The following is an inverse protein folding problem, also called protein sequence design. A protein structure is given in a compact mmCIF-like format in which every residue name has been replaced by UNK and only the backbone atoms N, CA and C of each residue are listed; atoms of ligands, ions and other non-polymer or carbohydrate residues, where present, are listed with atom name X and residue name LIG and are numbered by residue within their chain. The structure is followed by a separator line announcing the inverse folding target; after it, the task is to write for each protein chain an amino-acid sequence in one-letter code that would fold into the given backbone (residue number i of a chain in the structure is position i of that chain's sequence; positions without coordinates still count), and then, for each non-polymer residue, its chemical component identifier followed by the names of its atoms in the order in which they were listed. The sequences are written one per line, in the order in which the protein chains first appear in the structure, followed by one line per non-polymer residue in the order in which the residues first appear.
data_IF_039985322881
#
_entry.id   IF_039985322881
#
_cell.length_a   1.000
_cell.length_b   1.000
_cell.length_c   1.000
_cell.angle_alpha   90.00
_cell.angle_beta   90.00
_cell.angle_gamma   90.00
#
_symmetry.space_group_name_H-M   'P 1'
#
loop_
_entity.id
_entity.type
_entity.pdbx_description
1 polymer ?
#
# COMPACT_ATOMS: atom_id res chain seq x y z
N UNK A 1 -7.91 17.46 5.37
CA UNK A 1 -8.37 17.63 7.18
C UNK A 1 -8.82 17.70 7.58
N UNK A 2 -9.74 17.29 9.06
CA UNK A 2 -10.87 17.01 9.24
C UNK A 2 -11.20 18.44 10.17
N UNK A 3 -9.91 19.11 10.47
CA UNK A 3 -10.00 20.26 11.33
C UNK A 3 -9.99 20.27 12.89
N UNK A 4 -9.60 18.54 12.92
CA UNK A 4 -9.33 18.08 14.05
C UNK A 4 -7.71 18.27 15.02
N UNK A 5 -7.14 18.87 15.30
CA UNK A 5 -5.81 18.77 15.56
C UNK A 5 -5.35 17.58 16.01
N UNK A 6 -5.82 16.80 16.78
CA UNK A 6 -5.54 15.50 17.78
C UNK A 6 -5.49 14.12 16.47
N UNK A 7 -6.43 14.40 15.70
CA UNK A 7 -6.79 13.41 14.29
C UNK A 7 -5.39 13.83 12.83
N UNK A 8 -5.32 15.29 12.78
CA UNK A 8 -4.40 15.52 11.42
C UNK A 8 -3.23 15.90 11.69
N UNK A 9 -3.09 16.04 13.08
CA UNK A 9 -1.65 15.93 13.73
C UNK A 9 -0.61 14.85 13.59
N UNK A 10 -1.06 14.09 13.96
CA UNK A 10 -0.22 12.84 14.02
C UNK A 10 -0.43 11.84 13.03
N UNK A 11 -1.18 12.03 12.21
CA UNK A 11 -1.48 11.61 10.77
C UNK A 11 -0.65 11.83 9.79
N UNK A 12 -0.75 13.56 10.00
CA UNK A 12 0.37 14.01 9.19
C UNK A 12 2.05 13.58 9.36
N UNK A 13 2.70 13.86 10.43
CA UNK A 13 3.32 12.81 11.46
C UNK A 13 3.96 11.86 11.05
N UNK A 14 2.68 10.69 11.48
CA UNK A 14 3.15 9.36 10.72
C UNK A 14 3.45 9.25 9.50
N UNK A 15 2.43 10.08 8.45
CA UNK A 15 3.09 9.94 7.23
C UNK A 15 4.12 10.66 6.81
N UNK A 16 4.24 11.65 7.16
CA UNK A 16 5.77 12.65 6.80
C UNK A 16 6.92 11.18 7.49
N UNK A 17 6.94 10.42 8.35
CA UNK A 17 8.01 9.71 9.36
C UNK A 17 8.16 8.63 9.09
N UNK A 18 7.30 8.00 8.23
CA UNK A 18 7.26 6.76 7.55
C UNK A 18 8.09 6.87 6.00
N UNK A 19 7.53 8.25 4.86
CA UNK A 19 8.17 8.56 4.23
C UNK A 19 9.64 8.83 4.48
N UNK A 20 10.50 9.37 5.48
CA UNK A 20 11.57 9.81 6.09
C UNK A 20 12.51 8.30 6.13
N UNK A 21 11.90 7.65 7.19
CA UNK A 21 12.69 6.12 7.46
C UNK A 21 12.72 5.36 6.28
N UNK A 22 11.80 5.28 5.31
CA UNK A 22 11.80 4.06 4.34
C UNK A 22 12.60 5.13 3.04
N UNK A 23 12.80 6.15 3.14
CA UNK A 23 14.43 6.91 1.87
C UNK A 23 15.11 6.67 2.86
N UNK A 24 15.46 7.04 4.20
CA UNK A 24 16.96 6.65 5.03
C UNK A 24 16.98 4.94 4.72
N UNK A 25 16.52 4.03 4.67
CA UNK A 25 16.73 2.86 5.22
C UNK A 25 17.21 2.18 3.47
N UNK A 26 16.30 3.01 2.29
CA UNK A 26 16.77 2.69 0.95
C UNK A 26 18.23 3.17 0.81
N UNK A 27 18.31 4.07 1.73
CA UNK A 27 20.47 4.60 1.13
C UNK A 27 20.85 4.27 2.04
N UNK A 28 20.68 3.90 3.21
CA UNK A 28 21.80 2.94 4.32
C UNK A 28 21.80 1.85 3.56
N UNK A 29 20.99 0.88 3.30
CA UNK A 29 21.12 -0.25 2.01
C UNK A 29 21.93 0.00 1.29
N UNK A 30 21.40 1.33 0.04
CA UNK A 30 22.49 1.45 -1.15
C UNK A 30 23.68 1.33 -0.55
N UNK A 31 23.77 2.16 0.28
CA UNK A 31 25.36 2.85 0.84
C UNK A 31 26.73 2.28 1.44
N UNK A 32 25.65 1.20 2.43
CA UNK A 32 26.60 0.42 3.11
C UNK A 32 26.25 -1.39 2.52
N UNK A 33 25.79 -1.88 1.57
CA UNK A 33 25.99 -3.38 1.13
C UNK A 33 27.36 -3.56 0.70
N UNK A 34 27.70 -4.39 0.80
CA UNK A 34 29.02 -5.48 0.28
C UNK A 34 28.87 -5.16 -1.26
N UNK A 35 27.52 -6.31 -1.31
CA UNK A 35 27.15 -6.40 -2.57
C UNK A 35 25.79 -6.05 -3.33
N UNK A 36 25.89 -5.07 -4.56
CA UNK A 36 24.78 -4.69 -5.42
C UNK A 36 24.00 -6.16 -5.71
N UNK A 37 23.40 -7.01 -4.73
CA UNK A 37 22.70 -7.81 -5.82
C UNK A 37 21.29 -7.48 -6.31
N UNK A 38 20.77 -8.42 -7.23
CA UNK A 38 19.38 -7.79 -7.87
C UNK A 38 18.48 -8.08 -6.55
N UNK A 39 18.14 -8.57 -5.37
CA UNK A 39 17.46 -8.76 -4.43
C UNK A 39 17.83 -7.18 -3.24
N UNK A 40 19.13 -6.92 -3.26
CA UNK A 40 19.17 -5.58 -2.99
C UNK A 40 18.93 -4.42 -3.16
N UNK A 41 18.94 -4.33 -5.10
CA UNK A 41 18.67 -3.64 -5.70
C UNK A 41 16.90 -3.33 -5.32
N UNK A 42 16.46 -4.62 -5.59
CA UNK A 42 15.07 -4.28 -5.14
C UNK A 42 14.03 -3.90 -3.93
N UNK A 43 15.13 -4.38 -2.96
CA UNK A 43 14.98 -4.26 -1.78
C UNK A 43 14.96 -2.36 -1.61
N UNK A 44 15.43 -1.85 -2.05
CA UNK A 44 16.00 -0.44 -2.02
C UNK A 44 15.21 0.38 -2.86
N UNK A 45 14.83 -0.23 -4.02
CA UNK A 45 13.63 0.04 -4.77
C UNK A 45 12.48 0.31 -4.54
N UNK A 46 12.01 -0.75 -3.36
CA UNK A 46 10.87 -1.43 -3.52
C UNK A 46 10.91 0.14 -1.80
N UNK A 47 11.90 0.61 -0.22
CA UNK A 47 11.54 1.49 0.25
C UNK A 47 11.50 2.63 -0.26
N UNK A 48 12.41 2.99 -1.31
CA UNK A 48 11.64 4.46 -1.94
C UNK A 48 10.56 4.15 -2.84
N UNK A 49 10.16 3.94 -3.28
CA UNK A 49 8.67 3.11 -4.07
C UNK A 49 7.51 3.87 -2.26
N UNK A 50 7.82 3.06 -1.52
CA UNK A 50 7.29 3.30 0.20
C UNK A 50 7.29 4.75 0.15
N UNK A 51 8.58 5.60 0.01
CA UNK A 51 8.81 7.06 0.64
C UNK A 51 8.19 7.30 -0.75
N UNK A 52 8.54 7.08 -1.70
CA UNK A 52 7.50 7.93 -2.65
C UNK A 52 6.20 8.16 -2.23
N UNK A 53 5.27 7.05 -1.81
CA UNK A 53 4.43 6.97 -1.82
C UNK A 53 3.66 7.75 -0.66
N UNK A 54 4.06 7.79 0.73
CA UNK A 54 4.21 9.12 1.53
C UNK A 54 4.57 10.16 1.56
N UNK A 55 5.28 10.26 0.71
CA UNK A 55 5.72 11.74 0.41
C UNK A 55 4.44 12.20 -0.79
N UNK A 56 3.89 11.41 -1.68
CA UNK A 56 2.29 12.11 -2.22
C UNK A 56 0.84 12.02 -1.52
N UNK A 57 1.05 10.98 -0.33
CA UNK A 57 0.13 11.08 0.49
C UNK A 57 0.35 12.35 1.65
N UNK A 58 1.28 12.53 2.12
CA UNK A 58 1.71 14.16 3.03
C UNK A 58 1.37 15.20 2.21
N UNK A 59 1.51 15.06 0.65
CA UNK A 59 1.17 16.12 0.10
C UNK A 59 0.16 16.29 -0.07
N UNK A 60 -1.10 15.60 -0.07
CA UNK A 60 -2.39 15.82 -0.19
C UNK A 60 -2.86 15.56 1.42
N UNK A 61 -2.85 15.07 2.63
CA UNK A 61 -2.58 15.43 3.43
C UNK A 61 -2.91 16.68 4.02
N UNK A 62 -1.82 17.68 3.36
CA UNK A 62 -1.47 18.67 3.84
C UNK A 62 -1.97 19.98 3.52
N UNK A 63 -2.28 19.76 1.85
CA UNK A 63 -3.44 20.84 1.21
C UNK A 63 -4.64 21.14 1.40
N UNK A 64 -4.98 20.33 2.80
CA UNK A 64 -6.20 20.70 3.51
C UNK A 64 -7.68 20.54 2.62
N UNK A 65 -8.37 21.49 3.12
CA UNK A 65 -10.06 21.52 2.67
C UNK A 65 -10.12 22.92 1.34
N UNK A 66 -8.85 23.15 0.84
CA UNK A 66 -8.88 24.08 -0.01
C UNK A 66 -9.17 23.50 -1.55
N UNK A 67 -10.00 24.35 -2.62
CA UNK A 67 -10.31 23.96 -3.82
C UNK A 67 -8.77 23.38 -4.58
N UNK A 68 -9.42 21.86 -5.00
CA UNK A 68 -8.43 21.37 -5.84
C UNK A 68 -7.49 21.67 -6.94
N UNK A 69 -6.06 21.74 -6.39
CA UNK A 69 -5.21 22.48 -7.13
C UNK A 69 -4.65 21.37 -8.42
N UNK A 70 -4.08 21.92 -9.39
CA UNK A 70 -3.31 21.10 -10.48
C UNK A 70 -2.51 20.28 -9.84
N UNK A 71 -1.46 20.89 -8.68
CA UNK A 71 -0.99 20.28 -7.65
C UNK A 71 -1.19 19.07 -7.13
N UNK A 72 -2.56 19.09 -6.73
CA UNK A 72 -3.21 18.11 -5.75
C UNK A 72 -3.66 17.10 -6.52
N UNK A 73 -3.86 17.54 -8.28
CA UNK A 73 -4.04 16.24 -8.75
C UNK A 73 -2.91 15.73 -9.09
N UNK A 74 -2.25 16.18 -9.59
CA UNK A 74 -0.70 15.74 -9.79
C UNK A 74 -0.16 14.59 -8.81
N UNK A 75 -0.18 14.77 -7.25
CA UNK A 75 0.25 14.40 -6.07
C UNK A 75 -0.98 12.82 -5.82
N UNK A 76 -2.15 13.24 -6.48
CA UNK A 76 -3.13 11.70 -6.40
C UNK A 76 -2.58 10.94 -8.06
N UNK A 77 -2.88 12.00 -9.32
CA UNK A 77 -2.36 10.75 -10.30
C UNK A 77 -0.52 10.21 -10.01
N UNK A 78 0.23 10.46 -9.59
CA UNK A 78 1.33 10.37 -9.11
C UNK A 78 1.52 9.44 -8.25
N UNK A 79 0.80 9.75 -7.04
CA UNK A 79 1.06 8.79 -6.16
C UNK A 79 0.25 7.39 -6.73
N UNK A 80 -0.44 6.94 -7.59
CA UNK A 80 -1.33 5.60 -7.56
C UNK A 80 0.18 4.62 -7.83
N UNK A 81 1.23 5.16 -8.87
CA UNK A 81 1.80 4.32 -9.41
C UNK A 81 2.99 3.17 -7.99
N UNK A 82 3.42 4.22 -7.33
CA UNK A 82 4.00 3.56 -6.16
C UNK A 82 2.92 2.67 -5.56
N UNK A 83 2.05 3.23 -5.38
CA UNK A 83 0.65 1.96 -4.76
C UNK A 83 0.26 0.86 -5.26
N UNK A 84 0.82 1.03 -6.57
CA UNK A 84 0.63 -0.05 -7.29
C UNK A 84 1.68 -1.10 -7.48
N UNK A 85 2.76 -0.47 -7.28
CA UNK A 85 4.57 -1.28 -7.67
C UNK A 85 4.96 -1.65 -6.36
N UNK A 86 3.76 -1.52 -5.40
CA UNK A 86 4.29 -1.77 -3.78
C UNK A 86 4.36 -3.30 -3.67
N UNK A 87 3.08 -4.27 -3.76
CA UNK A 87 2.92 -5.63 -3.86
C UNK A 87 3.83 -6.10 -4.80
N UNK A 88 3.65 -5.90 -5.54
CA UNK A 88 4.79 -6.83 -6.49
C UNK A 88 6.41 -6.65 -5.77
N UNK A 89 6.50 -5.31 -5.77
CA UNK A 89 8.26 -5.39 -5.43
C UNK A 89 8.59 -5.54 -4.14
N UNK A 90 7.32 -6.14 -2.92
CA UNK A 90 7.53 -6.68 -1.47
C UNK A 90 7.23 -7.76 -1.69
N UNK A 91 6.73 -8.34 -2.73
CA UNK A 91 6.63 -10.19 -3.22
C UNK A 91 8.07 -10.91 -4.15
N UNK A 92 8.64 -9.63 -5.02
CA UNK A 92 10.17 -9.98 -5.20
C UNK A 92 11.00 -10.08 -3.98
N UNK A 93 10.96 -8.96 -3.51
CA UNK A 93 11.80 -8.94 -2.25
C UNK A 93 11.73 -10.35 -1.68
N UNK A 94 10.64 -11.09 -0.97
CA UNK A 94 10.45 -12.06 -0.28
C UNK A 94 10.77 -13.40 -0.98
N UNK A 95 10.34 -13.30 -2.34
CA UNK A 95 10.95 -14.38 -3.08
C UNK A 95 12.35 -14.32 -3.25
N UNK A 96 12.89 -13.46 -3.13
CA UNK A 96 14.34 -13.38 -3.60
C UNK A 96 15.19 -13.68 -2.01
N UNK A 97 14.60 -13.05 -1.12
CA UNK A 97 14.66 -13.81 0.66
C UNK A 97 14.63 -15.02 0.36
N UNK A 98 13.74 -15.96 -0.10
CA UNK A 98 13.29 -17.17 0.11
C UNK A 98 14.02 -18.28 -0.87
N UNK A 99 14.83 -17.22 -1.91
CA UNK A 99 15.94 -18.48 -2.74
C UNK A 99 15.59 -18.31 -4.11
N UNK A 100 14.65 -17.53 -4.80
CA UNK A 100 13.69 -18.08 -5.85
C UNK A 100 15.03 -17.98 -6.80
N UNK A 101 16.13 -17.44 -6.92
CA UNK A 101 16.86 -17.25 -7.65
C UNK A 101 18.21 -18.16 -7.89
N UNK A 102 18.34 -19.01 -6.88
CA UNK A 102 18.50 -20.39 -7.09
C UNK A 102 18.15 -21.44 -6.81
N UNK A 103 16.99 -21.46 -6.02
CA UNK A 103 16.43 -23.00 -5.34
C UNK A 103 15.27 -23.36 -6.97
N UNK A 104 15.17 -24.36 -7.75
CA UNK A 104 14.15 -24.84 -8.59
C UNK A 104 13.13 -24.96 -8.48
N UNK A 105 12.51 -26.09 -7.04
CA UNK A 105 11.33 -25.73 -6.63
C UNK A 105 10.60 -24.66 -6.39
N UNK A 106 11.05 -23.83 -5.87
CA UNK A 106 10.68 -22.29 -5.24
C UNK A 106 10.17 -21.61 -6.47
N UNK A 107 11.63 -21.48 -7.68
CA UNK A 107 11.09 -21.26 -8.94
C UNK A 107 9.74 -21.55 -9.56
N UNK A 108 9.70 -23.15 -9.44
CA UNK A 108 8.79 -23.35 -10.32
C UNK A 108 7.28 -23.56 -9.88
N UNK A 109 7.44 -23.23 -8.71
CA UNK A 109 5.80 -22.64 -8.25
C UNK A 109 5.55 -21.19 -7.85
N UNK A 110 6.65 -20.42 -7.96
CA UNK A 110 6.61 -18.68 -7.90
C UNK A 110 5.67 -18.07 -9.35
N UNK A 111 6.85 -18.88 -10.53
CA UNK A 111 7.14 -18.73 -11.78
C UNK A 111 5.98 -18.02 -12.54
N UNK A 112 5.08 -18.61 -12.69
CA UNK A 112 3.54 -18.35 -12.61
C UNK A 112 2.83 -17.40 -12.02
N UNK A 113 2.52 -17.73 -11.24
CA UNK A 113 1.97 -16.28 -9.83
C UNK A 113 2.78 -15.23 -10.31
N UNK A 114 4.06 -15.05 -9.98
CA UNK A 114 4.82 -14.23 -10.94
C UNK A 114 4.26 -13.50 -12.09
N UNK A 115 4.38 -14.24 -13.01
CA UNK A 115 4.11 -13.83 -14.21
C UNK A 115 2.82 -13.17 -14.73
N UNK A 116 2.01 -13.89 -13.60
CA UNK A 116 0.67 -13.00 -13.89
C UNK A 116 0.24 -12.19 -12.96
N UNK A 117 0.50 -11.94 -11.77
CA UNK A 117 0.75 -10.98 -10.86
C UNK A 117 1.68 -9.43 -11.80
N UNK A 118 2.65 -10.27 -12.53
CA UNK A 118 3.57 -8.96 -13.36
C UNK A 118 2.53 -8.33 -14.63
N UNK A 119 2.11 -9.14 -14.96
CA UNK A 119 1.27 -9.04 -16.16
C UNK A 119 0.02 -7.76 -15.80
N UNK A 120 -0.54 -8.20 -14.58
CA UNK A 120 -1.91 -7.67 -13.93
C UNK A 120 -1.89 -6.40 -13.31
N UNK A 121 -0.32 -6.09 -12.70
CA UNK A 121 0.30 -5.11 -12.73
C UNK A 121 0.73 -3.98 -13.76
N UNK A 122 1.39 -4.66 -14.90
CA UNK A 122 1.41 -3.85 -15.94
C UNK A 122 -0.40 -3.63 -16.64
N UNK A 123 -1.45 -4.53 -16.61
CA UNK A 123 -2.66 -4.15 -17.37
C UNK A 123 -2.77 -3.03 -16.31
N UNK A 124 -2.97 -2.98 -14.80
CA UNK A 124 -3.27 -1.93 -14.36
C UNK A 124 -2.81 -0.63 -14.28
N UNK A 125 -1.64 -1.15 -14.63
CA UNK A 125 -0.81 0.80 -14.57
C UNK A 125 -1.34 1.42 -16.17
N UNK A 126 -1.60 0.10 -17.00
CA UNK A 126 -2.24 0.71 -18.69
C UNK A 126 -3.48 1.32 -18.45
N UNK A 127 -4.36 0.58 -17.52
CA UNK A 127 -5.75 1.06 -17.41
C UNK A 127 -6.30 2.16 -16.62
N UNK A 128 -4.88 2.39 -15.62
CA UNK A 128 -5.31 4.19 -15.18
C UNK A 128 -4.14 4.75 -15.71
N UNK A 129 -2.93 4.87 -16.54
CA UNK A 129 -2.50 6.14 -17.20
C UNK A 129 -2.76 6.17 -18.84
N UNK A 130 -2.83 4.97 -19.43
CA UNK A 130 -3.22 5.01 -20.89
C UNK A 130 -4.86 5.47 -21.29
N UNK A 131 -5.57 4.75 -20.42
CA UNK A 131 -7.02 5.17 -20.67
C UNK A 131 -7.91 6.48 -20.14
N UNK A 132 -6.93 7.23 -19.85
CA UNK A 132 -7.84 8.20 -18.82
C UNK A 132 -8.53 8.20 -17.78
N UNK A 133 -8.30 6.12 -17.02
CA UNK A 133 -9.59 5.96 -15.82
C UNK A 133 -9.18 6.48 -14.93
N UNK A 134 -8.36 6.96 -14.10
CA UNK A 134 -8.48 7.57 -13.33
C UNK A 134 -8.70 8.50 -12.94
N UNK A 135 -9.92 8.51 -11.74
CA UNK A 135 -10.75 9.87 -11.04
C UNK A 135 -10.22 10.79 -10.78
N UNK A 136 -10.05 12.54 -11.18
CA UNK A 136 -10.23 13.53 -10.56
C UNK A 136 -9.69 12.85 -9.36
N UNK A 137 -9.23 13.83 -8.60
CA UNK A 137 -8.80 13.87 -7.33
C UNK A 137 -10.41 14.66 -6.48
N UNK A 138 -10.76 15.71 -6.94
CA UNK A 138 -12.33 15.83 -7.23
C UNK A 138 -13.35 15.02 -6.73
N UNK A 139 -13.24 14.21 -7.82
CA UNK A 139 -14.27 13.29 -8.15
C UNK A 139 -13.93 12.19 -7.26
N UNK A 140 -13.17 11.69 -6.94
CA UNK A 140 -12.46 10.85 -5.92
C UNK A 140 -13.13 11.13 -4.88
N UNK A 141 -12.73 12.31 -3.71
CA UNK A 141 -13.94 12.46 -2.55
C UNK A 141 -15.19 12.48 -2.93
N UNK A 142 -15.67 13.03 -3.86
CA UNK A 142 -16.92 13.30 -3.62
C UNK A 142 -17.83 11.94 -4.42
N UNK A 143 -17.38 10.93 -4.59
CA UNK A 143 -17.56 9.30 -4.68
C UNK A 143 -18.51 9.89 -6.21
N UNK A 144 -17.52 10.91 -7.43
CA UNK A 144 -18.22 10.39 -8.69
C UNK A 144 -17.16 9.65 -9.43
N UNK A 145 -17.95 8.21 -9.85
CA UNK A 145 -17.30 7.47 -10.68
C UNK A 145 -17.96 7.21 -11.93
N UNK A 146 -18.97 8.19 -12.76
CA UNK A 146 -19.64 8.02 -13.76
C UNK A 146 -18.35 8.06 -14.91
N UNK A 147 -18.54 6.90 -16.01
CA UNK A 147 -17.78 6.51 -16.57
C UNK A 147 -16.60 5.94 -16.63
N UNK A 148 -16.44 5.12 -15.36
CA UNK A 148 -15.46 4.36 -14.99
C UNK A 148 -16.09 3.03 -15.23
N UNK A 149 -15.60 2.10 -16.05
CA UNK A 149 -15.83 0.58 -16.03
C UNK A 149 -16.66 0.38 -14.76
N UNK A 150 -17.60 -0.51 -14.40
CA UNK A 150 -18.01 -0.89 -13.24
C UNK A 150 -17.80 -3.06 -13.00
N UNK A 151 -17.96 -3.16 -11.69
CA UNK A 151 -17.78 -4.37 -11.78
C UNK A 151 -18.38 -4.17 -10.14
N UNK A 152 -19.79 -5.19 -10.48
CA UNK A 152 -20.74 -5.44 -9.28
C UNK A 152 -21.13 -4.30 -8.74
N UNK A 153 -21.19 -3.20 -10.01
CA UNK A 153 -21.65 -1.98 -9.18
C UNK A 153 -20.29 -1.10 -8.79
N UNK A 154 -19.29 -1.50 -8.15
CA UNK A 154 -18.29 -0.66 -8.18
C UNK A 154 -17.03 -0.38 -9.15
N UNK A 155 -16.30 0.62 -9.47
CA UNK A 155 -15.27 1.29 -10.20
C UNK A 155 -14.92 -0.32 -10.34
N UNK A 156 -14.09 -0.66 -10.80
CA UNK A 156 -13.34 -1.38 -11.56
C UNK A 156 -11.79 -1.88 -10.88
N UNK A 157 -11.35 -0.91 -10.33
CA UNK A 157 -9.82 -0.65 -9.92
C UNK A 157 -10.62 -0.97 -8.12
N UNK A 158 -11.32 -0.48 -7.67
CA UNK A 158 -11.78 -0.64 -6.07
C UNK A 158 -12.07 -2.42 -6.16
N UNK A 159 -12.17 -2.92 -6.93
CA UNK A 159 -12.24 -4.38 -6.80
C UNK A 159 -10.69 -5.46 -7.08
N UNK A 160 -10.46 -4.75 -8.34
CA UNK A 160 -9.04 -4.90 -8.71
C UNK A 160 -7.83 -5.46 -7.91
N UNK A 161 -7.62 -3.98 -7.71
CA UNK A 161 -6.65 -3.23 -6.92
C UNK A 161 -5.83 -4.13 -5.64
N UNK A 162 -7.52 -4.06 -4.62
CA UNK A 162 -6.97 -5.02 -3.65
C UNK A 162 -7.04 -6.71 -3.73
N UNK A 163 -7.43 -7.27 -4.99
CA UNK A 163 -7.56 -8.44 -5.18
C UNK A 163 -6.39 -8.99 -5.83
N UNK A 164 -5.23 -7.84 -6.69
CA UNK A 164 -4.06 -8.41 -6.90
C UNK A 164 -2.92 -8.12 -5.56
N UNK A 165 -3.22 -7.06 -4.63
CA UNK A 165 -2.50 -7.18 -3.19
C UNK A 165 -2.71 -7.82 -2.41
N UNK A 166 -3.61 -8.44 -1.75
CA UNK A 166 -3.77 -9.43 -1.63
C UNK A 166 -4.05 -10.48 -1.73
N UNK A 167 -3.65 -10.69 -3.11
CA UNK A 167 -2.62 -12.01 -3.67
C UNK A 167 -1.36 -12.22 -3.40
N UNK A 168 -0.81 -11.41 -3.67
CA UNK A 168 0.86 -10.72 -4.05
C UNK A 168 1.39 -11.28 -2.24
N UNK A 169 0.54 -10.67 -1.54
CA UNK A 169 0.92 -10.81 0.02
C UNK A 169 0.80 -12.36 0.19
N UNK A 170 -0.40 -12.83 0.01
CA UNK A 170 -0.73 -14.14 0.34
C UNK A 170 -0.10 -15.30 -0.79
N UNK A 171 0.95 -14.70 -1.58
CA UNK A 171 2.00 -15.80 -2.58
C UNK A 171 3.06 -15.13 -1.02
N UNK A 172 3.32 -14.21 -0.26
CA UNK A 172 4.74 -13.81 0.08
C UNK A 172 4.61 -14.79 1.12
N UNK A 173 3.68 -14.64 2.06
CA UNK A 173 3.50 -15.87 3.39
C UNK A 173 3.37 -17.41 2.90
N UNK A 174 3.34 -17.73 1.49
CA UNK A 174 3.65 -19.13 0.96
C UNK A 174 5.32 -18.96 0.82
N UNK A 175 6.24 -18.00 0.34
CA UNK A 175 7.10 -18.07 0.44
C UNK A 175 8.00 -17.92 1.91
N UNK A 176 7.32 -17.36 2.58
CA UNK A 176 8.20 -17.14 3.78
C UNK A 176 8.01 -18.66 4.55
N UNK A 177 6.83 -19.44 4.25
CA UNK A 177 6.53 -20.48 5.47
C UNK A 177 7.48 -21.29 4.85
N UNK A 178 7.65 -21.54 3.47
CA UNK A 178 8.56 -22.59 2.76
C UNK A 178 9.79 -22.20 2.15
N UNK A 179 11.02 -21.35 2.76
CA UNK A 179 11.83 -20.75 2.00
C UNK A 179 13.29 -22.19 1.24
N UNK A 180 13.66 -21.95 0.71
CA UNK A 180 14.62 -22.96 0.01
C UNK A 180 15.58 -23.20 1.20
N UNK A 181 16.57 -24.24 0.81
CA UNK A 181 17.51 -24.63 1.79
C UNK A 181 18.87 -23.17 1.44
N UNK A 182 18.88 -22.60 2.91
CA UNK A 182 20.08 -21.66 2.71
C UNK A 182 21.40 -22.35 1.83
N UNK A 183 22.56 -21.63 0.99
CA UNK A 183 23.24 -22.27 0.85
C UNK A 183 24.67 -22.38 1.26
N UNK A 184 24.88 -21.82 2.66
CA UNK A 184 25.17 -21.47 3.57
C UNK A 184 25.04 -21.66 4.85
N UNK A 185 25.66 -22.00 6.48
CA UNK A 185 25.13 -22.76 7.70
C UNK A 185 25.09 -21.23 8.18
N UNK A 186 26.11 -20.25 7.88
CA UNK A 186 25.37 -18.73 8.34
C UNK A 186 24.22 -17.98 7.35
N UNK A 187 24.47 -18.42 6.68
CA UNK A 187 22.96 -17.58 5.58
C UNK A 187 21.48 -18.83 6.33
N UNK A 188 21.95 -19.35 6.70
CA UNK A 188 20.77 -20.71 7.13
C UNK A 188 20.38 -20.07 8.78
N UNK A 189 21.46 -19.21 9.25
CA UNK A 189 20.98 -18.57 10.77
C UNK A 189 20.42 -17.18 10.88
N UNK A 190 21.01 -16.66 10.02
CA UNK A 190 20.78 -14.91 9.37
C UNK A 190 19.27 -15.06 9.14
N UNK A 191 19.02 -15.92 8.33
CA UNK A 191 17.21 -15.95 7.26
C UNK A 191 16.61 -16.61 8.77
N UNK A 192 16.66 -17.67 9.31
CA UNK A 192 15.93 -18.37 10.53
C UNK A 192 15.87 -16.88 11.85
N UNK A 193 16.75 -16.00 11.77
CA UNK A 193 16.15 -15.01 12.79
C UNK A 193 15.96 -13.77 11.99
N UNK A 194 15.54 -13.48 10.77
CA UNK A 194 15.00 -12.78 10.15
C UNK A 194 13.25 -13.30 9.95
N UNK A 195 13.44 -14.24 9.46
CA UNK A 195 12.20 -14.77 8.96
C UNK A 195 10.66 -14.75 9.62
N UNK A 196 10.69 -14.62 11.60
CA UNK A 196 9.80 -13.91 11.87
C UNK A 196 9.51 -12.60 11.83
N UNK A 197 10.25 -11.60 11.95
CA UNK A 197 10.39 -10.20 11.40
C UNK A 197 9.53 -9.95 10.25
N UNK A 198 9.70 -10.76 8.74
CA UNK A 198 9.07 -10.78 8.16
C UNK A 198 7.83 -11.35 7.99
N UNK A 199 8.07 -12.40 8.44
CA UNK A 199 6.36 -12.62 8.50
C UNK A 199 5.46 -11.91 9.40
N UNK A 200 5.79 -10.81 10.93
CA UNK A 200 5.04 -10.14 11.54
C UNK A 200 4.97 -9.03 10.49
N UNK A 201 5.82 -8.47 9.55
CA UNK A 201 5.38 -7.31 8.65
C UNK A 201 4.89 -7.78 7.15
N UNK A 202 4.82 -9.05 7.03
CA UNK A 202 3.59 -9.27 6.06
C UNK A 202 2.32 -9.85 6.42
N UNK A 203 2.01 -9.80 7.55
CA UNK A 203 0.71 -10.54 8.33
C UNK A 203 0.54 -8.96 8.30
N UNK A 204 1.16 -7.65 9.35
CA UNK A 204 0.43 -6.40 9.45
C UNK A 204 0.06 -5.96 7.72
N UNK A 205 0.34 -5.87 6.75
CA UNK A 205 0.19 -5.44 5.46
C UNK A 205 -0.94 -6.52 4.98
N UNK A 206 -1.08 -7.42 5.50
CA UNK A 206 -2.26 -8.27 4.80
C UNK A 206 -3.87 -7.32 6.07
N UNK A 207 -3.43 -7.13 7.47
CA UNK A 207 -4.28 -6.80 7.99
C UNK A 207 -4.56 -5.02 7.59
N UNK A 208 -3.50 -4.35 7.15
CA UNK A 208 -3.85 -3.22 6.49
C UNK A 208 -4.35 -2.87 4.89
N UNK A 209 -3.86 -4.26 4.34
CA UNK A 209 -5.01 -4.11 3.23
C UNK A 209 -6.16 -4.88 2.90
N UNK A 210 -6.71 -5.74 4.26
CA UNK A 210 -7.85 -6.10 4.43
C UNK A 210 -8.71 -5.18 5.02
N UNK A 211 -8.37 -4.33 5.24
CA UNK A 211 -9.13 -2.56 5.59
C UNK A 211 -9.05 -1.50 5.51
N UNK A 212 -7.93 -1.42 4.34
CA UNK A 212 -8.09 -0.23 2.97
C UNK A 212 -9.46 -1.22 2.12
N UNK A 213 -9.55 -2.31 1.89
CA UNK A 213 -10.36 -3.01 1.01
C UNK A 213 -11.43 -2.99 1.65
N UNK A 214 -11.99 -3.28 2.52
CA UNK A 214 -13.21 -3.00 3.75
C UNK A 214 -13.68 -2.06 3.44
N UNK A 215 -13.25 -0.57 3.82
CA UNK A 215 -13.57 0.60 3.42
C UNK A 215 -13.19 1.15 1.95
N UNK A 216 -12.42 0.72 1.21
CA UNK A 216 -12.89 1.05 -0.41
C UNK A 216 -14.34 0.33 -0.89
N UNK A 217 -14.60 -0.70 -0.16
CA UNK A 217 -15.95 -1.82 -0.46
C UNK A 217 -17.03 -0.90 0.25
N UNK A 218 -16.87 -0.47 1.42
CA UNK A 218 -17.75 0.52 2.00
C UNK A 218 -18.05 1.83 1.49
N UNK A 219 -17.22 2.42 1.03
CA UNK A 219 -17.27 3.86 0.48
C UNK A 219 -17.84 3.25 -1.22
N UNK A 220 -17.13 2.48 -1.87
CA UNK A 220 -18.00 2.41 -3.18
C UNK A 220 -19.71 2.07 -3.10
N UNK A 221 -20.15 1.56 -1.69
CA UNK A 221 -21.57 0.97 -1.66
C UNK A 221 -22.15 2.24 -0.96
N UNK A 222 -21.81 3.31 -0.45
CA UNK A 222 -22.05 4.46 0.16
C UNK A 222 -22.30 5.54 -1.00
N UNK A 223 -23.59 5.50 -1.11
CA UNK A 223 -24.72 6.06 -2.31
C UNK A 223 -23.51 8.04 -1.72
N UNK A 224 -22.84 8.40 -3.16
CA UNK A 224 -22.28 9.62 -2.65
C UNK A 224 -23.10 11.14 -2.79
N UNK A 225 -22.36 12.22 -1.86
CA UNK A 225 -23.46 12.71 -1.88
C UNK A 225 -24.57 13.30 -2.56
N UNK A 226 -24.34 13.67 -3.78
CA UNK A 226 -25.23 13.55 -4.74
C UNK A 226 -26.49 13.02 -5.13
N UNK A 227 -25.87 11.18 -5.15
CA UNK A 227 -27.32 10.02 -4.75
C UNK A 227 -27.83 10.32 -3.95
N UNK A 228 -27.04 10.51 -2.56
CA UNK A 228 -27.88 10.24 -1.47
C UNK A 228 -29.32 11.73 -1.29
N UNK A 229 -28.97 12.38 -2.23
CA UNK A 229 -29.52 13.40 -1.84
C UNK A 229 -31.11 13.36 -3.41
N UNK A 230 -30.96 12.83 -4.12
CA UNK A 230 -31.52 12.18 -5.27
C UNK A 230 -32.39 11.27 -4.65
N UNK A 231 -32.39 9.77 -4.02
CA UNK A 231 -32.46 8.63 -4.02
C UNK A 231 -33.63 8.82 -2.69
N UNK A 232 -33.07 9.56 -1.64
CA UNK A 232 -33.94 10.17 -0.67
C UNK A 232 -35.27 11.10 -0.78
N UNK A 233 -34.68 11.95 -1.53
CA UNK A 233 -35.89 13.46 -1.97
C UNK A 233 -36.68 12.58 -3.07
N UNK A 234 -36.58 12.10 -3.55
CA UNK A 234 -37.60 11.10 -4.34
C UNK A 234 -37.95 9.98 -3.55
N UNK A 235 -38.18 9.48 -2.61
CA UNK A 235 -38.62 8.21 -1.82
C UNK A 235 -39.53 8.69 -0.21
N UNK A 236 -39.44 10.15 -0.04
CA UNK A 236 -40.22 10.38 1.42
C UNK A 236 -39.59 11.90 0.72
N UNK A 237 -41.04 13.20 0.45
CA UNK A 237 -41.22 13.87 0.93
C UNK A 237 -41.57 14.60 2.07
N UNK A 238 -41.96 14.15 2.85
CA UNK A 238 -41.79 14.36 4.64
C UNK A 238 -41.27 14.70 5.61
N UNK A 239 -39.74 14.24 4.91
CA UNK A 239 -38.60 14.04 5.76
C UNK A 239 -37.71 15.17 5.25
N UNK A 240 -37.97 15.53 4.31
CA UNK A 240 -37.06 16.67 3.85
C UNK A 240 -36.15 17.94 5.18
N UNK A 241 -36.54 17.92 6.26
CA UNK A 241 -36.75 18.56 7.02
C UNK A 241 -35.53 17.68 8.04
N UNK A 242 -35.44 16.82 7.76
CA UNK A 242 -34.54 15.61 8.69
C UNK A 242 -33.06 15.62 7.77
N UNK A 243 -32.99 15.53 6.76
CA UNK A 243 -31.72 14.96 6.21
C UNK A 243 -31.31 16.56 5.39
N UNK A 244 -30.44 16.89 6.14
CA UNK A 244 -29.85 18.65 5.47
C UNK A 244 -28.32 18.01 6.12
N UNK A 245 -27.61 16.56 5.92
CA UNK A 245 -26.81 15.91 6.46
C UNK A 245 -25.34 16.71 6.51
N UNK A 246 -24.86 17.79 6.72
CA UNK A 246 -23.74 17.79 7.02
C UNK A 246 -23.34 17.30 8.54
N UNK A 247 -23.96 16.41 9.09
CA UNK A 247 -23.46 15.18 10.02
C UNK A 247 -23.49 13.76 9.23
N UNK A 248 -23.67 13.44 8.35
CA UNK A 248 -23.52 12.31 7.63
C UNK A 248 -22.14 12.16 6.87
N UNK A 249 -21.56 13.65 6.26
CA UNK A 249 -20.64 13.64 5.74
C UNK A 249 -19.26 13.99 6.50
N UNK A 250 -19.51 13.93 7.71
CA UNK A 250 -18.39 14.46 8.41
C UNK A 250 -18.49 13.44 9.62
N UNK A 251 -19.31 11.92 9.66
CA UNK A 251 -19.34 11.01 9.80
C UNK A 251 -18.36 10.19 9.36
N UNK A 252 -18.79 10.06 8.11
CA UNK A 252 -17.74 9.36 6.98
C UNK A 252 -16.23 10.05 6.84
N UNK A 253 -16.35 11.17 6.86
CA UNK A 253 -14.50 11.31 6.92
C UNK A 253 -13.98 11.21 7.85
N UNK A 254 -14.53 11.72 9.32
CA UNK A 254 -14.07 10.83 10.68
C UNK A 254 -13.65 9.59 10.39
N UNK A 255 -14.36 8.70 10.29
CA UNK A 255 -14.16 7.28 10.17
C UNK A 255 -13.10 6.82 8.79
N UNK A 256 -13.01 7.51 7.66
CA UNK A 256 -12.33 7.85 6.75
C UNK A 256 -10.52 7.93 7.46
N UNK A 257 -10.65 9.06 8.10
CA UNK A 257 -9.35 9.65 8.75
C UNK A 257 -8.84 8.97 9.95
N UNK A 258 -9.95 7.90 10.69
CA UNK A 258 -9.60 7.67 11.80
C UNK A 258 -8.75 5.60 11.24
N UNK A 259 -9.64 5.65 10.40
CA UNK A 259 -8.73 4.37 9.25
C UNK A 259 -7.50 4.39 8.82
N UNK A 260 -7.38 5.24 8.23
CA UNK A 260 -6.14 5.84 7.66
C UNK A 260 -4.80 6.15 8.74
N UNK A 261 -5.11 6.81 9.77
CA UNK A 261 -4.69 6.37 10.88
C UNK A 261 -4.24 5.34 11.79
N UNK A 262 -4.70 4.51 11.69
CA UNK A 262 -4.44 2.87 11.91
C UNK A 262 -3.84 2.53 10.84
N UNK A 263 -4.03 2.21 9.70
CA UNK A 263 -3.58 1.72 8.16
C UNK A 263 -2.01 2.49 8.20
N UNK A 264 -2.14 3.71 8.55
CA UNK A 264 -0.29 4.46 8.71
C UNK A 264 0.40 3.75 9.96
N UNK A 265 -0.20 3.55 11.11
CA UNK A 265 0.17 3.14 12.17
C UNK A 265 0.72 1.48 12.17
N UNK A 266 -0.42 0.90 11.09
CA UNK A 266 0.08 -0.49 10.67
C UNK A 266 1.71 -0.70 10.04
N UNK A 267 1.82 0.48 9.25
CA UNK A 267 2.59 0.37 7.93
C UNK A 267 3.88 1.03 8.90
N UNK A 268 4.06 1.67 10.17
CA UNK A 268 4.76 2.20 10.87
C UNK A 268 5.17 0.87 11.93
N UNK A 269 4.91 -0.16 12.16
CA UNK A 269 5.09 -1.50 12.67
C UNK A 269 5.85 -2.20 11.43
N UNK A 270 5.12 -2.38 10.11
CA UNK A 270 5.91 -3.10 8.92
C UNK A 270 7.19 -2.36 8.98
N UNK A 271 7.10 -1.27 8.63
CA UNK A 271 8.79 -0.36 8.37
C UNK A 271 10.09 -0.75 9.50
N UNK A 272 9.09 -0.87 11.31
CA UNK A 272 10.22 -1.48 12.10
C UNK A 272 10.24 -3.18 11.98
N UNK A 273 9.39 -3.36 11.66
CA UNK A 273 10.08 -5.28 11.38
C UNK A 273 10.46 -5.05 10.62
N UNK A 274 10.60 -4.94 8.50
CA UNK A 274 11.79 -4.67 8.18
C UNK A 274 13.09 -4.18 8.58
N UNK A 275 13.34 -3.08 8.76
CA UNK A 275 14.46 -2.72 9.12
C UNK A 275 15.30 -3.94 10.18
N UNK A 276 14.31 -4.57 11.30
CA UNK A 276 15.08 -5.16 12.25
C UNK A 276 15.43 -6.43 11.56
N UNK A 277 14.06 -7.02 10.22
CA UNK A 277 14.82 -8.09 9.33
C UNK A 277 16.39 -7.86 8.81
N UNK A 278 16.42 -6.61 8.40
CA UNK A 278 17.44 -6.28 7.50
C UNK A 278 18.99 -6.30 8.53
N UNK A 279 19.12 -5.58 9.73
CA UNK A 279 19.89 -5.96 10.53
C UNK A 279 20.35 -7.52 11.02
N UNK A 280 19.11 -8.32 11.48
CA UNK A 280 19.52 -9.35 11.72
C UNK A 280 19.40 -10.70 10.39
N UNK A 281 19.57 -9.95 8.90
CA UNK A 281 19.48 -11.01 8.11
C UNK A 281 21.14 -10.62 6.96
N UNK A 282 21.99 -10.22 8.05
CA UNK A 282 23.32 -9.41 7.89
C UNK A 282 23.54 -8.86 6.54
N UNK A 283 22.14 -8.12 6.09
CA UNK A 283 22.82 -7.43 4.97
C UNK A 283 23.29 -6.37 3.80
N UNK A 284 24.15 -5.84 5.37
CA UNK A 284 25.34 -5.06 5.18
C UNK A 284 26.53 -5.67 5.17
N UNK A 285 26.92 -7.00 5.98
CA UNK A 285 28.04 -6.95 5.75
C UNK A 285 28.96 -8.27 5.65
N UNK A 286 28.20 -9.40 4.89
CA UNK A 286 28.56 -10.34 4.00
C UNK A 286 29.24 -11.33 4.63
N UNK A 287 29.45 -10.90 6.16
CA UNK A 287 30.35 -11.43 6.94
C UNK A 287 29.80 -11.67 8.42
N UNK A 288 29.99 -12.68 9.32
CA UNK A 288 29.20 -12.07 10.70
C UNK A 288 30.02 -11.92 11.78
N UNK A 289 28.99 -10.21 12.19
CA UNK A 289 30.27 -9.42 13.06
C UNK A 289 30.35 -10.60 14.10
N UNK A 290 31.57 -10.01 15.11
CA UNK A 290 31.65 -10.56 16.64
C UNK A 290 30.96 -10.42 17.35
N UNK A 291 30.00 -11.20 18.15
CA UNK A 291 29.68 -10.97 19.44
C UNK A 291 30.48 -10.49 20.76
#
# INVERSE_FOLDING_TARGET
MTGFFWFDWPLLALSLANGIVLLWLGLVVLLNTERRTAGVMLLVAAAWLGSAFFAAHTAILASGEGPASAALNLWWEIGWLPLLALPLTWYGVVLWYGGFGVDPGLRRRHRLPLALLGLLFVALVVAFFATAGLPSFVDAVNLRFEGTLSFWGAPWFLVLYPLYMLAALALCFDALLRPAPAPTRYGAAGRSRARPWLLTANSLLVLAGALVTAIMLWVARTPGPTATNELFRSALPSLAGWTADADAARRLALAITWADLFVSALLTGVIVCISYALVQYEVFSGRVLPR
#
